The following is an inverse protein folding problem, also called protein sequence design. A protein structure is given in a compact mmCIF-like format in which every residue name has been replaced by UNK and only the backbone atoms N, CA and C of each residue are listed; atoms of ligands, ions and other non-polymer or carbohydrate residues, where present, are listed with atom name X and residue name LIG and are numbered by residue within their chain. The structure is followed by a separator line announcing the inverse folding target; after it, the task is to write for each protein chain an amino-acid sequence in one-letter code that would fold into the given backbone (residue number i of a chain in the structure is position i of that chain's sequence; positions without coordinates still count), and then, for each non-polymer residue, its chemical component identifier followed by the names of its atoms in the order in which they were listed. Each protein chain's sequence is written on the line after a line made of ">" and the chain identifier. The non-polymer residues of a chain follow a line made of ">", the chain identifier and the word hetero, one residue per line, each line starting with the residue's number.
data_IF_901381998499
#
_entry.id   IF_901381998499
#
_cell.length_a   1.000
_cell.length_b   1.000
_cell.length_c   1.000
_cell.angle_alpha   90.00
_cell.angle_beta   90.00
_cell.angle_gamma   90.00
#
_symmetry.space_group_name_H-M   'P 1'
#
loop_
_entity.id
_entity.type
_entity.pdbx_description
1 polymer ?
#
# COMPACT_ATOMS: atom_id res chain seq x y z
N UNK A 1 13.88 -4.25 10.69
CA UNK A 1 13.29 -5.94 10.81
C UNK A 1 14.67 -5.96 9.49
N UNK A 2 14.13 -5.55 8.25
CA UNK A 2 14.81 -6.11 7.09
C UNK A 2 16.22 -6.24 7.33
N UNK A 3 17.08 -5.17 7.80
CA UNK A 3 18.40 -5.23 8.43
C UNK A 3 18.89 -5.91 9.25
N UNK A 4 17.91 -6.46 10.01
CA UNK A 4 18.43 -7.53 10.86
C UNK A 4 18.78 -9.00 10.08
N UNK A 5 17.70 -9.32 9.41
CA UNK A 5 17.48 -10.46 8.63
C UNK A 5 18.90 -10.52 7.53
N UNK A 6 19.17 -9.54 7.05
CA UNK A 6 20.40 -9.21 6.12
C UNK A 6 22.28 -9.84 7.13
N UNK A 7 21.76 -8.58 7.77
CA UNK A 7 22.91 -8.89 8.64
C UNK A 7 23.15 -10.30 9.35
N UNK A 8 22.38 -10.80 10.32
CA UNK A 8 21.96 -12.41 10.15
C UNK A 8 22.71 -13.01 9.27
N UNK A 9 22.19 -13.04 8.16
CA UNK A 9 22.36 -13.67 6.40
C UNK A 9 24.29 -13.37 6.41
N UNK A 10 24.87 -12.47 6.89
CA UNK A 10 25.68 -12.14 6.66
C UNK A 10 27.07 -12.75 7.85
N UNK A 11 26.43 -13.11 9.16
CA UNK A 11 27.36 -13.20 10.26
C UNK A 11 27.43 -12.04 11.35
N UNK A 12 26.73 -10.93 11.02
CA UNK A 12 26.77 -9.74 11.55
C UNK A 12 25.74 -10.23 12.96
N UNK A 13 26.48 -10.65 14.30
CA UNK A 13 25.39 -10.58 14.98
C UNK A 13 24.94 -9.88 15.97
N UNK A 14 26.04 -8.62 16.17
CA UNK A 14 26.10 -7.28 16.83
C UNK A 14 24.79 -6.39 16.15
N UNK A 15 24.85 -6.31 15.00
CA UNK A 15 23.95 -5.73 13.79
C UNK A 15 22.58 -6.41 13.96
N UNK A 16 22.63 -8.04 14.06
CA UNK A 16 21.49 -8.25 14.02
C UNK A 16 20.30 -7.84 15.44
N UNK A 17 21.10 -8.45 16.68
CA UNK A 17 20.54 -7.63 18.14
C UNK A 17 20.33 -6.84 18.50
N UNK A 18 20.96 -5.08 17.80
CA UNK A 18 20.73 -3.73 17.68
C UNK A 18 19.69 -3.84 16.54
N UNK A 19 19.75 -4.24 15.03
CA UNK A 19 18.07 -3.68 14.26
C UNK A 19 16.58 -4.79 14.85
N UNK A 20 17.15 -5.84 15.11
CA UNK A 20 15.79 -6.59 16.15
C UNK A 20 15.27 -6.11 17.43
N UNK A 21 16.36 -5.46 18.19
CA UNK A 21 15.89 -4.50 19.49
C UNK A 21 15.32 -3.42 18.56
N UNK A 22 15.31 -2.73 17.37
CA UNK A 22 15.03 -1.57 16.87
C UNK A 22 13.06 -2.12 16.08
N UNK A 23 13.02 -3.45 15.80
CA UNK A 23 11.82 -4.14 14.84
C UNK A 23 11.11 -3.54 16.00
N UNK A 24 11.33 -3.99 17.28
CA UNK A 24 10.16 -3.96 18.52
C UNK A 24 9.69 -2.09 18.72
N UNK A 25 9.99 -1.18 18.26
CA UNK A 25 9.61 0.18 18.79
C UNK A 25 8.87 0.60 18.56
N UNK A 26 7.56 -0.11 17.22
CA UNK A 26 6.63 0.06 16.82
C UNK A 26 5.78 0.17 18.94
N UNK A 27 6.06 -0.96 19.26
CA UNK A 27 5.31 -0.95 20.41
C UNK A 27 5.62 0.17 21.76
N UNK A 28 6.35 0.79 21.45
CA UNK A 28 6.43 2.20 22.28
C UNK A 28 5.76 3.50 21.90
N UNK A 29 4.99 3.34 21.17
CA UNK A 29 3.83 3.80 20.46
C UNK A 29 2.16 3.41 20.46
N UNK A 30 2.20 1.93 20.93
CA UNK A 30 1.04 1.37 21.26
C UNK A 30 0.85 1.51 22.70
N UNK A 31 -0.80 1.87 22.46
CA UNK A 31 -1.39 2.67 24.06
C UNK A 31 -2.31 1.28 24.39
N UNK A 32 -2.08 0.80 25.16
CA UNK A 32 -2.52 -0.74 25.13
C UNK A 32 -3.92 -0.29 26.15
N UNK A 33 -3.77 0.82 26.85
CA UNK A 33 -5.27 0.99 27.60
C UNK A 33 -6.00 1.69 27.03
N UNK A 34 -6.01 2.58 25.51
CA UNK A 34 -7.22 3.25 24.86
C UNK A 34 -7.87 1.98 24.33
N UNK A 35 -9.35 2.21 24.30
CA UNK A 35 -10.34 2.09 23.80
C UNK A 35 -11.04 2.58 22.72
N UNK A 36 -11.69 2.23 21.63
CA UNK A 36 -12.49 3.00 20.64
C UNK A 36 -12.98 1.97 19.54
N UNK A 37 -14.48 2.25 19.30
CA UNK A 37 -15.18 1.16 19.02
C UNK A 37 -15.04 -0.44 19.33
N UNK A 38 -14.89 -0.44 20.80
CA UNK A 38 -14.69 -2.06 20.86
C UNK A 38 -13.61 -2.27 20.68
N UNK A 39 -12.44 -1.65 20.36
CA UNK A 39 -11.16 -2.16 19.81
C UNK A 39 -9.82 -1.76 21.29
N UNK A 40 -9.45 -2.83 21.49
CA UNK A 40 -8.21 -1.87 22.45
C UNK A 40 -7.10 -1.89 21.94
N UNK A 41 -6.00 -0.79 22.07
CA UNK A 41 -4.77 -0.75 21.93
C UNK A 41 -4.58 0.06 20.47
N UNK A 42 -4.08 1.07 20.67
CA UNK A 42 -3.51 1.89 19.15
C UNK A 42 -2.07 2.15 19.30
N UNK A 43 -1.61 2.72 18.01
CA UNK A 43 -0.67 3.30 18.17
C UNK A 43 -1.20 4.52 17.53
N UNK A 44 -0.38 5.28 18.77
CA UNK A 44 -1.02 6.86 18.96
C UNK A 44 -0.23 7.52 19.28
N UNK A 45 -0.06 9.42 18.58
CA UNK A 45 1.15 10.00 19.13
C UNK A 45 1.61 10.43 20.45
N UNK A 46 2.72 10.12 20.88
CA UNK A 46 2.89 10.65 22.19
C UNK A 46 4.33 11.57 22.18
N UNK A 47 4.67 12.75 22.84
CA UNK A 47 5.01 13.84 23.37
C UNK A 47 6.46 13.12 23.79
N UNK A 48 7.75 14.04 23.14
CA UNK A 48 9.06 13.60 23.76
C UNK A 48 9.32 13.46 25.20
N UNK A 49 8.38 13.93 25.92
CA UNK A 49 8.00 13.68 27.56
C UNK A 49 7.15 12.30 28.00
N UNK A 50 7.27 11.55 27.13
CA UNK A 50 6.13 10.52 27.18
C UNK A 50 4.38 10.55 27.33
N UNK A 51 3.85 11.88 27.48
CA UNK A 51 2.56 12.31 27.41
C UNK A 51 1.65 11.41 26.58
N UNK A 52 1.12 11.15 26.40
CA UNK A 52 0.11 10.73 25.24
C UNK A 52 -0.17 12.24 24.34
N UNK A 53 -0.80 12.23 23.57
CA UNK A 53 -1.58 13.49 22.81
C UNK A 53 -2.54 13.06 22.42
N UNK A 54 -3.97 13.39 23.94
CA UNK A 54 -5.21 13.37 23.81
C UNK A 54 -6.11 13.80 23.06
N UNK A 55 -5.67 14.92 22.63
CA UNK A 55 -6.06 16.06 21.93
C UNK A 55 -4.90 17.12 20.81
N UNK A 56 -5.55 17.68 19.97
CA UNK A 56 -4.47 18.78 18.86
C UNK A 56 -5.35 19.73 18.95
N UNK A 57 -4.63 20.86 18.58
CA UNK A 57 -5.09 22.16 18.47
C UNK A 57 -5.05 22.23 16.77
N UNK A 58 -6.73 22.76 16.61
CA UNK A 58 -7.44 22.81 15.32
C UNK A 58 -7.45 24.03 14.80
N UNK A 59 -7.90 24.38 13.40
CA UNK A 59 -7.67 25.36 12.76
C UNK A 59 -6.70 26.62 12.75
N UNK A 60 -6.89 27.99 12.10
CA UNK A 60 -5.50 28.56 11.95
C UNK A 60 -5.47 29.97 13.07
N UNK A 61 -7.05 29.99 13.82
CA UNK A 61 -6.84 30.83 14.56
C UNK A 61 -5.07 31.83 15.63
N UNK A 62 -4.39 32.42 15.53
CA UNK A 62 -3.67 32.90 16.70
C UNK A 62 -4.61 33.41 17.72
N UNK A 63 -5.01 33.59 17.28
CA UNK A 63 -6.41 33.87 19.07
C UNK A 63 -6.55 33.14 20.00
N UNK A 64 -7.36 31.56 19.33
CA UNK A 64 -8.43 31.33 19.67
C UNK A 64 -8.08 29.76 19.05
N UNK A 65 -7.30 28.55 20.11
CA UNK A 65 -6.99 27.63 20.11
C UNK A 65 -7.68 26.40 20.49
N UNK A 66 -8.68 26.36 19.45
CA UNK A 66 -9.63 25.37 19.83
C UNK A 66 -8.91 23.72 19.64
N UNK A 67 -9.29 22.98 20.58
CA UNK A 67 -8.55 21.26 20.56
C UNK A 67 -9.32 20.76 20.26
N UNK A 68 -9.47 19.86 19.83
CA UNK A 68 -10.54 18.34 19.18
C UNK A 68 -9.56 17.06 19.53
N UNK A 69 -9.85 16.19 20.46
CA UNK A 69 -9.96 15.26 20.58
C UNK A 69 -8.88 13.82 19.59
N UNK A 70 -8.26 13.63 19.67
CA UNK A 70 -7.38 13.02 18.89
C UNK A 70 -8.00 11.19 19.25
N UNK A 71 -8.10 10.98 17.94
CA UNK A 71 -8.49 9.27 18.03
C UNK A 71 -8.42 8.64 16.60
N UNK A 72 -8.73 7.36 16.35
CA UNK A 72 -7.79 6.15 15.74
C UNK A 72 -8.26 7.06 14.09
N UNK A 73 -9.31 7.25 14.18
CA UNK A 73 -9.95 8.12 13.01
C UNK A 73 -9.56 9.38 12.66
N UNK A 74 -8.83 10.00 13.41
CA UNK A 74 -8.81 11.60 13.15
C UNK A 74 -7.80 12.32 11.96
N UNK A 75 -8.20 12.48 10.53
CA UNK A 75 -7.76 12.94 9.43
C UNK A 75 -7.20 13.84 9.85
N UNK A 76 -6.57 14.85 10.95
CA UNK A 76 -6.87 16.25 10.98
C UNK A 76 -5.23 16.32 11.43
N UNK A 77 -4.19 17.12 11.11
CA UNK A 77 -2.93 17.67 11.64
C UNK A 77 -3.46 18.81 12.43
N UNK A 78 -2.44 19.41 13.54
CA UNK A 78 -2.40 20.77 14.18
C UNK A 78 -2.07 21.66 12.33
N UNK A 79 -2.76 22.90 12.93
CA UNK A 79 -2.13 23.82 11.75
C UNK A 79 -0.95 24.25 11.45
N UNK A 80 -0.19 23.90 12.51
CA UNK A 80 0.79 24.12 12.63
C UNK A 80 2.17 23.29 12.05
N UNK A 81 1.70 22.16 12.00
CA UNK A 81 2.33 21.13 11.39
C UNK A 81 1.86 20.85 9.94
N UNK A 82 2.72 21.00 9.03
CA UNK A 82 2.51 21.05 7.53
C UNK A 82 1.85 19.23 7.35
N UNK A 83 0.80 19.49 5.65
CA UNK A 83 0.81 18.30 5.88
C UNK A 83 1.54 17.09 5.87
N UNK A 84 2.64 17.29 5.70
CA UNK A 84 3.86 16.03 5.13
C UNK A 84 4.09 14.98 6.46
N UNK A 85 4.09 15.79 7.54
CA UNK A 85 4.46 15.96 9.18
C UNK A 85 3.65 15.73 10.07
N UNK A 86 1.70 15.17 9.53
CA UNK A 86 1.32 15.07 10.35
C UNK A 86 1.75 13.39 11.15
N UNK A 87 0.82 12.96 12.01
CA UNK A 87 1.56 11.98 12.80
C UNK A 87 1.49 10.76 11.96
N UNK A 88 0.55 10.69 11.32
CA UNK A 88 0.22 9.44 10.39
C UNK A 88 -0.30 9.72 8.78
N UNK A 89 1.01 9.67 7.98
CA UNK A 89 0.87 9.95 6.41
C UNK A 89 0.03 9.22 5.85
N UNK A 90 -0.80 10.45 5.41
CA UNK A 90 -2.21 10.05 3.94
C UNK A 90 -2.78 8.52 4.96
N UNK A 91 -2.70 8.39 5.70
CA UNK A 91 -3.33 6.98 6.37
C UNK A 91 -4.24 7.38 8.09
N UNK A 92 -4.71 6.88 8.54
CA UNK A 92 -5.05 6.86 10.10
C UNK A 92 -4.49 6.26 10.90
N UNK A 93 -4.60 6.54 12.50
CA UNK A 93 -4.16 5.88 13.25
C UNK A 93 -4.56 3.76 13.43
N UNK A 94 -5.80 4.38 13.00
CA UNK A 94 -6.44 2.81 13.03
C UNK A 94 -5.65 2.04 11.66
N UNK A 95 -5.49 2.60 10.71
CA UNK A 95 -4.86 1.77 9.69
C UNK A 95 -3.54 0.96 9.95
N UNK A 96 -2.35 1.83 10.78
CA UNK A 96 -1.28 2.11 10.83
C UNK A 96 -1.15 1.00 12.23
N UNK A 97 -1.76 0.90 13.00
CA UNK A 97 -1.87 0.25 13.73
C UNK A 97 -2.04 -1.43 13.80
N UNK A 98 -2.46 -1.95 12.18
CA UNK A 98 -2.38 -3.30 11.61
C UNK A 98 -1.48 -3.23 10.66
N UNK A 99 -0.65 -2.28 10.43
CA UNK A 99 0.60 -2.50 9.60
C UNK A 99 1.78 -2.77 10.49
N UNK A 100 1.94 -3.80 10.57
CA UNK A 100 3.30 -4.72 11.38
C UNK A 100 3.63 -6.14 11.34
N UNK A 101 4.24 -5.75 9.53
CA UNK A 101 4.20 -7.20 9.26
C UNK A 101 4.92 -8.08 9.57
N UNK A 102 5.98 -7.66 10.57
CA UNK A 102 7.39 -8.36 10.56
C UNK A 102 6.95 -8.89 12.26
N UNK A 103 5.72 -8.39 12.85
CA UNK A 103 5.77 -8.82 14.09
C UNK A 103 3.68 -9.15 14.45
N UNK A 104 3.28 -9.54 13.49
CA UNK A 104 1.59 -10.02 13.37
C UNK A 104 1.53 -10.45 14.90
N UNK A 105 2.26 -11.71 15.26
CA UNK A 105 1.70 -12.21 16.49
C UNK A 105 1.86 -11.67 17.76
N UNK A 106 2.72 -10.74 17.46
CA UNK A 106 2.86 -9.40 18.91
C UNK A 106 1.77 -8.84 19.10
N UNK A 107 1.34 -8.41 17.93
CA UNK A 107 0.06 -7.49 17.48
C UNK A 107 -1.47 -7.85 17.99
N UNK A 108 -1.23 -9.17 17.41
CA UNK A 108 -2.55 -10.15 18.42
C UNK A 108 -2.38 -10.15 19.94
N UNK A 109 -1.47 -10.74 19.88
CA UNK A 109 -1.29 -10.75 21.55
C UNK A 109 -1.68 -9.14 22.22
N UNK A 110 -0.99 -8.35 21.79
CA UNK A 110 -1.56 -6.98 22.47
C UNK A 110 -3.09 -6.67 22.09
N UNK A 111 -3.41 -6.93 21.17
CA UNK A 111 -4.94 -6.84 21.08
C UNK A 111 -5.96 -7.78 21.99
N UNK A 112 -5.45 -8.50 22.75
CA UNK A 112 -5.83 -9.92 23.27
C UNK A 112 -6.34 -10.89 22.90
N UNK A 113 -5.36 -10.97 21.71
CA UNK A 113 -5.42 -12.51 21.22
C UNK A 113 -6.23 -12.63 19.98
N UNK A 114 -6.72 -14.12 19.81
CA UNK A 114 -7.47 -14.15 18.23
C UNK A 114 -8.68 -13.46 18.10
N UNK A 115 -9.63 -13.71 19.45
CA UNK A 115 -10.98 -13.57 19.45
C UNK A 115 -11.24 -11.92 19.01
N UNK A 116 -10.51 -11.44 19.99
CA UNK A 116 -10.40 -9.76 19.94
C UNK A 116 -9.80 -9.15 18.61
N UNK A 117 -8.54 -9.51 18.17
CA UNK A 117 -8.17 -9.36 17.03
C UNK A 117 -9.27 -9.27 15.76
N UNK A 118 -9.65 -10.76 16.06
CA UNK A 118 -10.71 -10.72 15.12
C UNK A 118 -11.96 -9.57 14.85
N UNK A 119 -12.28 -9.74 16.15
CA UNK A 119 -13.33 -8.22 16.34
C UNK A 119 -12.80 -7.08 15.41
N UNK A 120 -11.89 -6.87 16.13
CA UNK A 120 -11.05 -5.66 15.46
C UNK A 120 -11.08 -5.41 13.86
N UNK A 121 -10.80 -6.49 13.22
CA UNK A 121 -10.87 -6.53 11.46
C UNK A 121 -12.68 -6.31 11.25
N UNK A 122 -13.10 -7.48 11.39
CA UNK A 122 -14.41 -6.66 11.62
C UNK A 122 -15.01 -5.39 11.66
N UNK A 123 -14.99 -5.15 12.99
CA UNK A 123 -15.33 -3.63 13.36
C UNK A 123 -14.45 -2.59 12.15
N UNK A 124 -13.23 -2.96 11.99
CA UNK A 124 -12.42 -2.11 11.13
C UNK A 124 -12.92 -1.86 9.93
N UNK A 125 -13.27 -3.49 9.12
CA UNK A 125 -13.93 -3.33 8.23
C UNK A 125 -15.38 -2.60 7.49
N UNK A 126 -16.19 -2.92 9.11
CA UNK A 126 -17.79 -2.78 8.49
C UNK A 126 -18.32 -1.33 9.31
N UNK A 127 -17.07 -0.64 9.81
CA UNK A 127 -17.11 0.95 10.18
C UNK A 127 -16.23 1.34 8.70
N UNK A 128 -16.39 1.14 8.08
CA UNK A 128 -15.29 1.86 6.42
C UNK A 128 -14.14 2.45 6.94
N UNK A 129 -12.39 1.79 7.62
CA UNK A 129 -12.33 2.41 8.07
C UNK A 129 -10.62 1.84 7.51
N UNK A 130 -11.31 0.86 6.55
CA UNK A 130 -10.26 0.10 5.16
C UNK A 130 -10.25 1.04 4.15
N UNK A 131 -8.74 1.59 3.78
CA UNK A 131 -9.01 2.10 2.39
C UNK A 131 -7.96 1.39 1.41
N UNK A 132 -8.54 0.86 0.15
CA UNK A 132 -7.85 -0.07 -0.68
C UNK A 132 -7.45 0.85 -1.79
N UNK A 133 -7.49 2.10 -1.87
CA UNK A 133 -6.54 3.18 -2.70
C UNK A 133 -5.70 3.65 -1.62
N UNK A 134 -5.22 3.18 -0.73
CA UNK A 134 -3.59 3.51 0.19
C UNK A 134 -3.01 2.40 0.07
N UNK A 135 -1.46 2.33 0.26
CA UNK A 135 -0.41 1.54 0.74
C UNK A 135 -0.94 0.77 2.31
N UNK A 136 -0.96 1.83 3.05
CA UNK A 136 -0.71 1.24 4.48
C UNK A 136 -1.63 -0.07 5.05
N UNK A 137 -2.40 0.25 4.09
CA UNK A 137 -3.74 -0.99 4.56
C UNK A 137 -4.18 -2.27 3.87
N UNK A 138 -3.07 -2.11 2.88
CA UNK A 138 -2.78 -3.55 1.90
C UNK A 138 -2.49 -4.82 2.52
N UNK A 139 -1.98 -4.63 3.58
CA UNK A 139 -1.89 -6.08 4.43
C UNK A 139 -3.27 -6.20 5.12
N UNK A 140 -4.26 -5.43 5.89
CA UNK A 140 -5.06 -5.62 6.14
C UNK A 140 -6.10 -6.72 6.10
N UNK A 141 -6.50 -6.92 4.85
CA UNK A 141 -7.23 -8.00 4.58
C UNK A 141 -6.58 -9.72 4.66
N UNK A 142 -5.46 -9.39 4.75
CA UNK A 142 -4.63 -10.70 5.01
C UNK A 142 -4.33 -11.00 6.28
N UNK A 143 -4.65 -10.34 7.18
CA UNK A 143 -4.57 -10.32 8.68
C UNK A 143 -5.31 -11.76 9.38
N UNK A 144 -6.54 -11.88 8.63
CA UNK A 144 -7.30 -13.17 9.20
C UNK A 144 -6.33 -14.88 8.80
N UNK A 145 -5.67 -14.37 8.66
CA UNK A 145 -4.72 -15.19 7.98
C UNK A 145 -3.96 -15.98 9.21
N UNK A 146 -3.79 -14.56 9.99
CA UNK A 146 -2.06 -15.16 11.16
C UNK A 146 -3.51 -15.35 12.54
N UNK A 147 -4.62 -15.49 12.05
CA UNK A 147 -5.36 -16.15 13.15
C UNK A 147 -6.41 -17.52 12.87
N UNK A 148 -5.77 -17.50 11.65
CA UNK A 148 -6.29 -19.43 11.32
C UNK A 148 -7.76 -19.11 10.72
N UNK A 149 -7.95 -17.65 10.10
CA UNK A 149 -8.96 -17.80 9.32
C UNK A 149 -8.63 -17.34 7.78
N UNK A 150 -8.10 -18.08 7.00
CA UNK A 150 -7.52 -17.74 5.73
C UNK A 150 -8.93 -17.65 4.77
N UNK A 151 -9.94 -18.51 5.11
CA UNK A 151 -11.49 -18.25 4.59
C UNK A 151 -12.04 -16.91 4.72
N UNK A 152 -12.16 -16.04 5.39
CA UNK A 152 -12.17 -15.01 5.90
C UNK A 152 -11.45 -13.62 5.02
N UNK A 153 -10.24 -13.74 4.83
CA UNK A 153 -9.23 -12.98 4.05
C UNK A 153 -9.39 -13.04 2.40
N UNK A 154 -9.43 -14.46 2.38
CA UNK A 154 -10.34 -14.64 0.79
C UNK A 154 -11.60 -13.96 0.45
N UNK A 155 -12.16 -14.47 1.60
CA UNK A 155 -13.94 -13.47 0.93
C UNK A 155 -13.72 -11.90 1.02
N UNK A 156 -12.74 -11.60 2.24
CA UNK A 156 -12.51 -10.07 2.06
C UNK A 156 -12.26 -9.11 1.26
N UNK A 157 -10.73 -10.11 0.30
CA UNK A 157 -10.23 -9.61 -0.77
C UNK A 157 -10.92 -9.91 -1.69
N UNK A 158 -11.68 -10.66 -2.18
CA UNK A 158 -12.89 -10.83 -3.13
C UNK A 158 -13.48 -9.92 -3.37
N UNK A 159 -14.19 -9.45 -1.48
CA UNK A 159 -14.97 -8.18 -1.94
C UNK A 159 -14.60 -7.19 -1.92
N UNK A 160 -13.25 -6.91 -2.01
CA UNK A 160 -12.45 -5.37 -2.57
C UNK A 160 -12.31 -5.65 -3.97
N UNK A 161 -11.74 -6.57 -4.48
CA UNK A 161 -11.66 -6.57 -5.78
C UNK A 161 -12.31 -6.00 -6.96
N UNK A 162 -13.60 -6.67 -6.18
CA UNK A 162 -14.85 -6.74 -6.90
C UNK A 162 -15.78 -5.31 -6.76
N UNK A 163 -15.73 -4.64 -5.78
CA UNK A 163 -16.34 -3.63 -5.60
C UNK A 163 -15.00 -2.20 -6.15
N UNK A 164 -14.19 -2.42 -6.28
CA UNK A 164 -13.04 -1.47 -6.30
C UNK A 164 -12.08 -1.40 -7.73
N UNK A 165 -12.49 -2.27 -8.44
CA UNK A 165 -11.82 -3.00 -9.90
C UNK A 165 -11.82 -3.15 -10.68
N UNK A 166 -11.85 -2.45 -11.85
CA UNK A 166 -12.63 -2.55 -13.52
C UNK A 166 -11.80 -2.67 -14.42
N UNK A 167 -11.87 -3.37 -15.59
CA UNK A 167 -11.19 -3.40 -16.59
C UNK A 167 -11.50 -1.97 -17.05
N UNK A 168 -11.97 -0.73 -17.13
CA UNK A 168 -12.16 0.47 -17.41
C UNK A 168 -11.34 1.64 -17.43
N UNK A 169 -11.09 2.38 -18.09
CA UNK A 169 -9.71 3.59 -17.85
C UNK A 169 -9.95 4.31 -16.57
N UNK A 170 -10.75 4.16 -15.64
CA UNK A 170 -11.39 4.91 -14.55
C UNK A 170 -10.82 3.43 -13.47
N UNK A 171 -10.22 2.03 -13.67
CA UNK A 171 -11.11 1.03 -13.04
C UNK A 171 -10.15 0.48 -11.71
N UNK A 172 -9.11 1.72 -11.54
CA UNK A 172 -8.23 1.74 -10.38
C UNK A 172 -9.38 2.41 -9.25
N UNK A 173 -9.11 1.97 -7.74
CA UNK A 173 -10.11 2.80 -6.28
C UNK A 173 -8.99 4.08 -5.83
N UNK A 174 -7.65 4.27 -6.62
CA UNK A 174 -7.00 5.39 -6.53
C UNK A 174 -5.76 5.82 -7.21
N UNK A 175 -4.94 6.22 -7.11
CA UNK A 175 -3.11 6.41 -8.03
C UNK A 175 -2.50 4.85 -7.64
N UNK A 176 -2.21 4.75 -9.18
CA UNK A 176 -1.74 3.67 -8.96
C UNK A 176 -0.17 3.49 -8.45
N UNK A 177 0.77 4.75 -8.14
CA UNK A 177 1.61 4.65 -7.32
C UNK A 177 2.54 4.10 -7.62
N UNK A 178 2.93 4.15 -9.09
CA UNK A 178 3.77 3.24 -9.73
C UNK A 178 3.84 1.77 -9.86
N UNK A 179 2.54 1.36 -9.50
CA UNK A 179 2.44 0.12 -9.92
C UNK A 179 2.22 -0.49 -8.85
N UNK A 180 1.88 0.05 -7.53
CA UNK A 180 1.70 -0.37 -6.12
C UNK A 180 0.07 -1.44 -6.21
N UNK A 181 -0.50 -0.63 -6.47
CA UNK A 181 -1.97 -0.90 -6.45
C UNK A 181 -1.99 -1.79 -7.47
N UNK A 182 -1.64 -1.79 -8.76
CA UNK A 182 -1.66 -2.79 -9.98
C UNK A 182 -1.22 -4.12 -9.67
N UNK A 183 0.05 -4.17 -8.59
CA UNK A 183 0.84 -5.13 -7.99
C UNK A 183 -0.13 -6.20 -6.92
N UNK A 184 -0.84 -4.93 -5.82
CA UNK A 184 -1.74 -5.48 -4.93
C UNK A 184 -2.92 -6.94 -5.94
N UNK A 185 -3.35 -5.72 -6.57
CA UNK A 185 -4.29 -6.67 -7.73
C UNK A 185 -4.04 -7.65 -8.48
N UNK A 186 -2.70 -8.00 -8.89
CA UNK A 186 -1.63 -9.03 -9.89
C UNK A 186 -2.11 -10.21 -8.64
N UNK A 187 -1.53 -9.72 -7.46
CA UNK A 187 -0.98 -11.00 -6.31
C UNK A 187 -2.29 -11.26 -6.08
N UNK A 188 -3.47 -10.32 -5.70
CA UNK A 188 -4.93 -11.13 -5.49
C UNK A 188 -5.29 -12.52 -6.61
N UNK A 189 -5.16 -11.49 -7.78
CA UNK A 189 -5.58 -12.80 -8.98
C UNK A 189 -4.74 -13.90 -8.89
N UNK A 190 -3.58 -13.66 -8.39
CA UNK A 190 -2.67 -14.97 -8.47
C UNK A 190 -2.88 -16.17 -7.28
N UNK A 191 -3.97 -15.53 -6.80
CA UNK A 191 -3.84 -16.13 -5.04
C UNK A 191 -3.07 -15.99 -3.90
N UNK A 192 -2.12 -15.30 -4.14
CA UNK A 192 -0.83 -14.78 -3.33
C UNK A 192 -0.93 -13.34 -2.73
N UNK A 193 -0.38 -13.38 -1.70
CA UNK A 193 0.19 -11.90 -0.97
C UNK A 193 1.37 -11.98 -0.38
N UNK A 194 2.65 -11.16 -0.98
CA UNK A 194 3.60 -11.16 -0.21
C UNK A 194 4.03 -10.34 0.98
N UNK A 195 4.67 -11.31 2.27
CA UNK A 195 4.41 -10.22 2.94
C UNK A 195 5.91 -9.74 3.04
N UNK A 196 5.58 -7.97 3.66
CA UNK A 196 7.02 -7.69 3.36
C UNK A 196 7.86 -7.69 4.24
N UNK A 197 9.22 -7.41 3.66
CA UNK A 197 10.63 -8.00 4.23
C UNK A 197 10.75 -9.45 4.38
N UNK A 198 9.33 -10.31 4.34
CA UNK A 198 9.36 -11.70 4.33
C UNK A 198 9.76 -12.89 2.72
N UNK A 199 10.55 -13.83 3.16
CA UNK A 199 10.33 -14.64 1.82
C UNK A 199 9.18 -15.83 1.76
N UNK A 200 8.04 -14.89 2.08
CA UNK A 200 7.02 -15.43 2.31
C UNK A 200 5.60 -15.17 1.96
N UNK A 201 4.44 -15.79 1.56
CA UNK A 201 3.71 -15.44 1.13
C UNK A 201 2.36 -16.04 1.75
N UNK A 202 1.10 -15.10 1.87
CA UNK A 202 -0.27 -15.57 2.12
C UNK A 202 -0.71 -15.90 0.93
N UNK A 203 -1.60 -17.67 1.67
CA UNK A 203 -2.25 -17.79 -0.13
C UNK A 203 -4.07 -17.65 -0.07
N UNK A 204 -4.48 -17.36 -0.60
CA UNK A 204 -5.87 -16.91 -1.31
C UNK A 204 -6.53 -18.00 -2.16
N UNK A 205 -7.63 -18.39 -2.34
CA UNK A 205 -8.12 -18.56 -4.21
C UNK A 205 -7.70 -17.52 -4.88
N UNK A 206 -7.41 -17.70 -6.20
CA UNK A 206 -7.21 -16.48 -7.31
C UNK A 206 -8.47 -15.84 -7.03
N UNK A 207 -8.45 -14.57 -7.63
CA UNK A 207 -9.47 -13.50 -7.44
C UNK A 207 -9.73 -13.02 -8.90
N UNK A 208 -10.90 -12.89 -9.33
CA UNK A 208 -11.40 -12.53 -10.67
C UNK A 208 -11.51 -10.70 -10.56
N UNK A 209 -11.43 -10.07 -11.56
CA UNK A 209 -11.97 -8.51 -11.74
C UNK A 209 -13.54 -9.23 -12.82
N UNK A 210 -14.44 -8.58 -12.09
CA UNK A 210 -15.76 -9.26 -12.40
C UNK A 210 -15.85 -8.35 -14.24
N UNK A 211 -16.16 -8.83 -15.29
CA UNK A 211 -16.60 -8.67 -16.15
C UNK A 211 -17.74 -7.35 -16.27
N UNK A 212 -17.80 -6.06 -17.31
CA UNK A 212 -17.91 -4.77 -16.82
C UNK A 212 -18.04 -4.07 -15.37
N UNK A 213 -17.78 -4.84 -14.36
CA UNK A 213 -17.79 -3.86 -13.05
C UNK A 213 -17.54 -2.77 -13.21
N UNK A 214 -18.74 -1.68 -12.57
CA UNK A 214 -18.09 -0.42 -12.55
C UNK A 214 -17.66 -0.07 -11.14
N UNK A 215 -16.34 0.12 -11.02
CA UNK A 215 -16.24 0.54 -9.38
C UNK A 215 -16.90 1.42 -8.22
N UNK A 216 -17.58 0.87 -7.37
CA UNK A 216 -18.14 1.93 -6.64
C UNK A 216 -17.41 3.59 -6.48
N UNK A 217 -17.92 4.24 -6.87
CA UNK A 217 -17.41 5.47 -6.82
C UNK A 217 -16.76 6.06 -5.67
N UNK A 218 -15.51 6.01 -5.52
CA UNK A 218 -15.37 6.43 -3.96
C UNK A 218 -15.64 7.77 -3.73
N UNK A 219 -16.33 8.40 -2.94
CA UNK A 219 -17.09 9.59 -3.22
C UNK A 219 -16.33 11.08 -3.47
N UNK A 220 -16.13 11.35 -4.72
CA UNK A 220 -15.26 12.93 -5.59
C UNK A 220 -15.47 13.34 -4.89
N UNK A 221 -14.52 13.90 -3.65
CA UNK A 221 -14.14 15.16 -3.40
C UNK A 221 -13.56 15.93 -4.55
N UNK A 222 -14.86 16.74 -5.13
CA UNK A 222 -14.72 17.86 -6.33
C UNK A 222 -13.23 18.23 -6.88
N UNK A 223 -12.98 17.69 -8.54
CA UNK A 223 -13.04 18.50 -9.48
C UNK A 223 -14.02 18.04 -10.61
N UNK A 224 -15.13 18.14 -11.29
CA UNK A 224 -14.99 18.09 -12.68
C UNK A 224 -14.55 18.77 -13.46
N UNK A 225 -13.97 18.11 -14.74
CA UNK A 225 -13.83 18.65 -16.11
C UNK A 225 -13.70 18.14 -17.17
N UNK A 226 -15.18 18.12 -17.75
CA UNK A 226 -15.18 17.97 -18.93
C UNK A 226 -14.55 18.01 -20.21
N UNK A 227 -13.82 17.34 -20.59
CA UNK A 227 -13.22 16.87 -22.33
C UNK A 227 -13.68 15.61 -22.93
N UNK A 228 -13.76 16.23 -24.14
CA UNK A 228 -14.94 15.33 -25.48
C UNK A 228 -13.76 13.74 -25.79
N UNK A 229 -15.09 12.68 -26.01
CA UNK A 229 -14.15 11.56 -26.40
C UNK A 229 -13.12 12.06 -27.73
N UNK A 230 -12.41 11.32 -28.63
CA UNK A 230 -11.92 11.19 -29.76
C UNK A 230 -11.70 9.48 -30.27
N UNK A 231 -12.16 10.00 -31.85
CA UNK A 231 -12.43 8.88 -33.02
C UNK A 231 -11.13 8.02 -32.50
N UNK A 232 -11.27 6.70 -33.15
CA UNK A 232 -10.12 5.92 -33.51
C UNK A 232 -9.92 6.17 -34.88
N UNK A 233 -8.65 6.51 -34.80
CA UNK A 233 -7.51 6.45 -36.06
C UNK A 233 -7.05 5.21 -36.63
N UNK A 234 -6.98 3.99 -38.01
CA UNK A 234 -5.93 3.41 -38.33
C UNK A 234 -5.11 3.40 -38.24
N UNK A 235 -3.84 2.37 -38.10
CA UNK A 235 -2.99 2.38 -38.30
C UNK A 235 -2.00 2.08 -39.59
N UNK A 236 -0.95 2.90 -39.55
CA UNK A 236 0.10 2.87 -41.01
C UNK A 236 0.73 1.90 -40.70
N UNK A 237 1.16 0.89 -42.15
CA UNK A 237 2.04 -0.24 -42.55
C UNK A 237 3.68 0.45 -42.19
N UNK A 238 4.62 0.60 -41.37
CA UNK A 238 5.95 0.06 -41.42
C UNK A 238 6.29 0.46 -39.53
N UNK A 239 7.84 -1.21 -39.95
CA UNK A 239 8.26 -2.29 -38.31
C UNK A 239 8.05 -0.64 -37.35
N UNK A 240 7.67 -1.77 -36.09
CA UNK A 240 6.93 -0.93 -35.01
C UNK A 240 8.10 -0.31 -34.28
N UNK A 241 8.13 1.47 -34.14
CA UNK A 241 8.77 1.39 -32.74
C UNK A 241 7.70 1.06 -31.71
N UNK A 242 8.21 0.19 -30.81
CA UNK A 242 7.11 -0.20 -30.22
C UNK A 242 6.74 1.04 -29.31
N UNK A 243 5.77 1.29 -28.65
CA UNK A 243 5.46 2.81 -27.23
C UNK A 243 4.92 1.89 -26.39
N UNK A 244 6.11 2.55 -25.05
CA UNK A 244 5.64 1.90 -23.75
C UNK A 244 4.61 2.94 -23.31
N UNK A 245 3.76 2.71 -22.81
CA UNK A 245 2.27 3.61 -22.32
C UNK A 245 2.17 3.49 -20.69
N UNK A 246 2.44 4.35 -20.06
CA UNK A 246 1.99 4.77 -18.54
C UNK A 246 0.96 5.04 -18.09
N UNK A 247 0.40 5.10 -16.79
CA UNK A 247 -0.16 6.48 -16.51
C UNK A 247 0.37 6.58 -14.85
N UNK A 248 0.91 7.66 -15.22
CA UNK A 248 1.78 8.55 -14.27
C UNK A 248 0.95 9.58 -13.76
N UNK A 249 0.62 9.87 -12.20
CA UNK A 249 -0.65 10.89 -11.81
C UNK A 249 -1.65 11.50 -12.80
N UNK A 250 -2.19 10.44 -13.04
CA UNK A 250 -3.54 10.55 -14.17
C UNK A 250 -3.05 11.35 -15.60
N UNK A 251 -1.88 11.12 -15.78
CA UNK A 251 -1.00 11.83 -17.28
C UNK A 251 -0.74 10.23 -18.13
N UNK A 252 -1.45 10.15 -19.19
CA UNK A 252 -0.95 9.53 -20.17
C UNK A 252 0.75 9.95 -20.80
N UNK A 253 1.51 9.22 -20.37
CA UNK A 253 2.97 9.12 -21.36
C UNK A 253 3.47 7.83 -22.08
N UNK A 254 3.54 8.52 -23.35
CA UNK A 254 4.17 7.67 -24.34
C UNK A 254 5.28 7.61 -25.10
N UNK A 255 5.99 6.83 -24.04
CA UNK A 255 7.75 6.95 -24.81
C UNK A 255 8.12 5.88 -26.05
N UNK A 256 8.83 6.28 -26.81
CA UNK A 256 9.38 5.66 -27.87
C UNK A 256 10.10 4.37 -27.20
N UNK A 257 10.43 3.15 -27.72
CA UNK A 257 11.13 2.27 -26.93
C UNK A 257 11.96 2.04 -28.55
N UNK A 258 13.19 2.19 -28.78
CA UNK A 258 13.83 1.11 -29.43
C UNK A 258 14.64 0.68 -28.90
N UNK A 259 15.22 -0.80 -30.12
CA UNK A 259 16.14 -1.41 -29.23
C UNK A 259 17.04 -2.27 -30.22
N UNK A 260 18.24 -2.86 -30.12
CA UNK A 260 18.97 -3.30 -31.10
C UNK A 260 19.95 -4.39 -30.22
N UNK A 261 20.00 -5.66 -30.70
CA UNK A 261 21.06 -6.69 -29.75
C UNK A 261 22.46 -6.60 -30.82
N UNK A 262 23.39 -6.11 -29.92
CA UNK A 262 24.55 -6.02 -30.06
C UNK A 262 25.55 -7.04 -29.12
N UNK A 263 25.69 -7.98 -30.15
CA UNK A 263 26.22 -9.64 -29.25
C UNK A 263 25.95 -10.10 -28.97
N UNK A 264 26.20 -10.16 -27.20
CA UNK A 264 25.08 -10.71 -26.33
C UNK A 264 24.98 -10.13 -25.41
N UNK A 265 24.34 -8.92 -25.64
CA UNK A 265 23.44 -7.93 -25.18
C UNK A 265 21.99 -7.12 -25.70
N UNK A 266 21.33 -7.50 -25.61
CA UNK A 266 19.91 -6.46 -25.79
C UNK A 266 20.16 -5.14 -25.28
N UNK A 267 20.37 -3.97 -25.86
CA UNK A 267 20.50 -2.41 -26.20
C UNK A 267 19.04 -1.96 -26.20
N UNK A 268 18.77 -1.05 -25.28
CA UNK A 268 17.11 -0.34 -25.24
C UNK A 268 17.23 0.78 -24.79
N UNK A 269 16.25 1.65 -25.53
CA UNK A 269 16.74 2.76 -25.18
C UNK A 269 14.60 3.16 -25.31
N UNK A 270 14.61 4.10 -23.90
CA UNK A 270 13.18 4.43 -23.73
C UNK A 270 13.27 6.10 -22.88
N UNK A 271 12.87 6.87 -23.40
CA UNK A 271 12.75 8.34 -22.61
C UNK A 271 14.57 8.60 -22.29
N UNK A 272 15.31 8.44 -22.92
CA UNK A 272 16.58 8.91 -23.21
C UNK A 272 17.38 8.01 -22.37
N UNK A 273 16.68 6.85 -21.55
CA UNK A 273 17.89 6.07 -20.90
C UNK A 273 18.02 4.71 -21.61
N UNK A 274 19.22 4.81 -21.45
CA UNK A 274 19.88 3.36 -22.06
C UNK A 274 19.95 2.19 -20.96
N UNK A 275 19.46 1.09 -21.29
CA UNK A 275 19.52 -0.66 -20.97
C UNK A 275 20.36 -1.32 -21.41
N UNK A 276 21.08 -1.95 -20.91
CA UNK A 276 22.15 -2.92 -21.64
C UNK A 276 21.72 -4.30 -20.81
N UNK A 277 20.58 -5.25 -21.26
CA UNK A 277 20.45 -6.28 -20.83
C UNK A 277 21.43 -7.71 -20.77
N UNK A 278 22.24 -8.67 -20.79
CA UNK A 278 22.98 -9.58 -21.25
C UNK A 278 21.64 -10.78 -21.71
N UNK A 279 21.63 -11.21 -23.23
CA UNK A 279 21.11 -12.02 -23.75
C UNK A 279 20.32 -13.42 -22.91
N UNK A 280 21.28 -13.35 -22.22
CA UNK A 280 21.07 -15.03 -21.36
C UNK A 280 20.08 -14.34 -20.50
N UNK A 281 20.07 -13.16 -19.77
CA UNK A 281 18.66 -12.74 -18.73
C UNK A 281 17.70 -12.65 -19.78
N UNK A 282 17.79 -11.94 -20.87
CA UNK A 282 16.16 -11.83 -21.62
C UNK A 282 15.52 -13.12 -21.97
N UNK A 283 16.59 -14.35 -22.26
CA UNK A 283 16.02 -15.67 -23.07
C UNK A 283 15.68 -16.54 -21.79
N UNK A 284 15.49 -16.26 -20.84
CA UNK A 284 15.52 -16.91 -19.66
C UNK A 284 14.40 -15.90 -18.55
N UNK A 285 14.10 -14.65 -18.95
CA UNK A 285 12.79 -14.20 -18.72
C UNK A 285 11.59 -14.74 -18.83
N UNK A 286 10.94 -14.51 -18.40
CA UNK A 286 9.55 -15.15 -18.19
C UNK A 286 8.73 -13.63 -18.68
N UNK A 287 8.67 -12.65 -18.01
CA UNK A 287 8.30 -10.70 -17.98
C UNK A 287 9.39 -10.18 -17.77
N UNK A 288 9.17 -8.97 -18.23
CA UNK A 288 10.14 -7.74 -17.84
C UNK A 288 8.88 -6.98 -17.57
N UNK A 289 9.80 -6.49 -15.99
CA UNK A 289 8.91 -5.44 -15.28
C UNK A 289 10.44 -3.90 -15.08
N UNK A 290 9.52 -2.89 -15.33
CA UNK A 290 10.12 -1.99 -15.38
C UNK A 290 10.03 -1.54 -13.86
N UNK A 291 11.09 -1.30 -12.90
CA UNK A 291 11.45 -0.58 -11.98
C UNK A 291 11.54 1.12 -12.44
N UNK A 292 10.58 2.07 -11.88
CA UNK A 292 11.19 3.41 -12.13
C UNK A 292 11.90 3.47 -11.12
N UNK A 293 13.08 3.72 -10.74
CA UNK A 293 13.78 4.35 -9.91
C UNK A 293 14.01 5.97 -9.75
N UNK A 294 12.19 5.90 -10.18
CA UNK A 294 12.03 7.88 -10.23
C UNK A 294 12.36 8.47 -8.64
N UNK A 295 13.34 9.10 -8.28
CA UNK A 295 12.95 11.08 -7.79
C UNK A 295 11.81 11.84 -8.38
#
# INVERSE_FOLDING_TARGET
>A
WCIAQVARGLGHSDLYQKYMARSRNWRNLWRADYEWQGMRGFIMPRAADGQWLDSVVWGQSAVCHPKIAYRPDTKVAPWYIPWWNTFFYEALSAEYSLSVPHDVAGLITLCGGDSAFRRRLDTFFDQGHYNVANEPSFLTPYLYHYIGRPDLSAARVSQIVRHNFSATPAGLPGNDDSGAMSSWLVWAMLGRYPVAGQGTWLRIPPVRVPDGAEPALAERHGKVSSEPAVEAMALPERRPMATVRFVLNRQYRNWPLSWTVEGDTLRMVCHGNLYRIPQSVVDRADAFCWDSPQW
#
